data_IF_224852044404
#
_entry.id   IF_224852044404
#
_cell.length_a   1.000
_cell.length_b   1.000
_cell.length_c   1.000
_cell.angle_alpha   90.00
_cell.angle_beta   90.00
_cell.angle_gamma   90.00
#
_symmetry.space_group_name_H-M   'P 1'
#
loop_
_entity.id
_entity.type
_entity.pdbx_description
1 polymer ?
#
# COMPACT_ATOMS: atom_id res chain seq x y z
N UNK A 1 30.84 19.20 16.06
CA UNK A 1 29.39 19.51 15.93
C UNK A 1 29.02 18.62 15.62
N UNK A 2 29.14 18.96 13.89
CA UNK A 2 28.68 18.31 13.33
C UNK A 2 28.66 16.71 13.35
N UNK A 3 29.25 16.05 13.89
CA UNK A 3 29.17 14.66 13.91
C UNK A 3 28.73 14.05 15.17
N UNK A 4 28.31 14.88 15.94
CA UNK A 4 27.29 14.79 16.92
C UNK A 4 25.85 14.21 16.78
N UNK A 5 25.21 15.54 16.10
CA UNK A 5 24.31 15.75 15.32
C UNK A 5 23.82 14.36 14.39
N UNK A 6 24.66 13.66 13.18
CA UNK A 6 24.78 12.65 12.16
C UNK A 6 24.60 11.49 13.41
N UNK A 7 24.71 10.97 14.87
CA UNK A 7 24.69 10.12 15.73
C UNK A 7 23.11 10.52 16.26
N UNK A 8 22.47 11.52 16.52
CA UNK A 8 21.36 11.60 16.62
C UNK A 8 20.35 11.56 16.02
N UNK A 9 20.83 12.09 14.76
CA UNK A 9 19.51 11.52 13.66
C UNK A 9 19.64 10.20 13.63
N UNK A 10 20.68 9.18 13.86
CA UNK A 10 20.53 7.98 13.50
C UNK A 10 19.81 7.23 14.43
N UNK A 11 19.91 7.96 15.91
CA UNK A 11 19.70 7.15 17.08
C UNK A 11 18.34 7.31 17.60
N UNK A 12 17.50 8.72 16.77
CA UNK A 12 16.02 8.44 16.69
C UNK A 12 15.52 7.93 15.58
N UNK A 13 15.87 6.99 14.59
CA UNK A 13 15.15 6.38 13.51
C UNK A 13 15.36 4.85 13.83
N UNK A 14 15.83 4.01 14.95
CA UNK A 14 16.19 2.66 15.47
C UNK A 14 15.06 2.89 16.32
N UNK A 15 13.12 2.94 15.68
CA UNK A 15 12.40 2.55 16.17
C UNK A 15 12.81 1.03 16.38
N UNK A 16 11.91 0.22 17.11
CA UNK A 16 12.74 -1.71 17.33
C UNK A 16 11.80 -1.79 16.60
N UNK A 17 12.17 -2.80 15.42
CA UNK A 17 11.35 -3.75 14.78
C UNK A 17 10.22 -4.22 15.14
N UNK A 18 8.85 -4.37 14.75
CA UNK A 18 7.48 -4.79 15.04
C UNK A 18 7.57 -5.81 15.57
N UNK A 19 8.46 -6.82 16.41
CA UNK A 19 8.25 -8.08 16.35
C UNK A 19 7.10 -8.56 17.58
N UNK A 20 5.82 -8.02 17.28
CA UNK A 20 4.98 -8.44 18.33
C UNK A 20 4.81 -9.81 18.54
N UNK A 21 4.58 -10.41 19.19
CA UNK A 21 4.29 -12.03 19.24
C UNK A 21 3.31 -12.93 18.60
N UNK A 22 2.31 -12.17 18.12
CA UNK A 22 1.45 -12.74 17.29
C UNK A 22 2.03 -12.45 15.64
N UNK A 23 3.17 -11.45 15.47
CA UNK A 23 3.09 -11.16 13.95
C UNK A 23 4.10 -11.94 13.24
N UNK A 24 4.19 -12.64 11.81
CA UNK A 24 4.61 -13.12 11.06
C UNK A 24 6.09 -12.30 10.74
N UNK A 25 6.81 -11.38 11.24
CA UNK A 25 7.98 -10.97 10.91
C UNK A 25 8.84 -11.88 10.46
N UNK A 26 8.95 -12.85 10.78
CA UNK A 26 10.19 -14.38 10.81
C UNK A 26 11.76 -13.36 10.25
N UNK A 27 11.88 -13.68 8.90
CA UNK A 27 13.84 -13.16 8.54
C UNK A 27 13.30 -12.21 7.85
N UNK A 28 12.31 -11.60 7.23
CA UNK A 28 12.11 -10.96 5.86
C UNK A 28 12.98 -10.34 5.65
N UNK A 29 14.21 -9.71 6.03
CA UNK A 29 15.19 -8.53 6.12
C UNK A 29 16.51 -9.22 5.66
N UNK A 30 16.55 -10.66 5.71
CA UNK A 30 17.74 -11.57 6.40
C UNK A 30 18.85 -10.42 6.43
N UNK A 31 18.40 -9.94 8.06
CA UNK A 31 19.52 -9.43 8.85
C UNK A 31 20.26 -7.99 8.45
N UNK A 32 19.42 -7.18 7.28
CA UNK A 32 19.83 -6.09 7.11
C UNK A 32 19.24 -4.71 7.91
N UNK A 33 18.13 -5.24 7.85
CA UNK A 33 17.62 -4.42 9.36
C UNK A 33 17.21 -2.82 8.48
N UNK A 34 17.19 -2.52 7.32
CA UNK A 34 16.50 -1.67 6.08
C UNK A 34 18.11 -0.79 6.36
N UNK A 35 18.68 -0.96 6.58
CA UNK A 35 20.42 -0.07 6.45
C UNK A 35 20.82 -0.32 5.05
N UNK A 36 20.78 -0.20 4.29
CA UNK A 36 20.79 -0.63 3.00
C UNK A 36 19.81 0.72 1.97
N UNK A 37 18.90 0.47 2.50
CA UNK A 37 17.72 1.52 1.95
C UNK A 37 17.67 2.56 2.34
N UNK A 38 17.77 2.52 4.16
CA UNK A 38 17.90 4.27 4.57
C UNK A 38 18.89 4.83 3.95
N UNK A 39 20.05 4.32 3.45
CA UNK A 39 21.55 4.80 2.50
C UNK A 39 21.17 5.10 1.67
N UNK A 40 20.67 4.01 0.90
CA UNK A 40 20.29 4.15 -0.82
C UNK A 40 19.27 5.43 -1.26
N UNK A 41 18.05 5.39 -0.68
CA UNK A 41 17.07 5.96 -1.20
C UNK A 41 16.34 7.14 0.07
N UNK A 42 15.43 7.95 -0.25
CA UNK A 42 15.21 9.00 0.20
C UNK A 42 13.62 9.33 0.53
N UNK A 43 12.95 9.62 1.02
CA UNK A 43 11.53 10.38 0.97
C UNK A 43 11.62 11.41 1.42
N UNK A 44 10.10 12.00 1.29
CA UNK A 44 9.65 13.02 1.75
C UNK A 44 9.79 12.99 3.33
N UNK A 45 10.27 14.20 3.83
CA UNK A 45 10.67 14.33 5.53
C UNK A 45 9.63 14.56 6.49
N UNK A 46 8.21 14.19 5.90
CA UNK A 46 6.75 14.44 6.27
C UNK A 46 6.57 13.47 7.10
N UNK A 47 6.90 12.34 7.22
CA UNK A 47 6.84 11.35 8.16
C UNK A 47 8.08 10.83 9.06
N UNK A 48 8.71 9.13 9.24
CA UNK A 48 9.52 8.62 9.70
C UNK A 48 10.40 8.42 8.41
N UNK A 49 11.09 9.20 7.45
CA UNK A 49 12.00 8.21 6.73
C UNK A 49 11.21 7.82 5.69
N UNK A 50 12.07 6.60 5.28
CA UNK A 50 11.17 5.63 4.17
C UNK A 50 10.51 4.66 4.75
N UNK A 51 10.12 4.60 6.36
CA UNK A 51 9.12 3.84 6.83
C UNK A 51 7.74 4.17 6.64
N UNK A 52 7.43 5.35 6.76
CA UNK A 52 6.01 6.22 6.10
C UNK A 52 6.40 7.15 6.00
N UNK A 53 5.80 7.83 4.88
CA UNK A 53 5.39 9.25 4.70
C UNK A 53 4.29 9.37 4.18
N UNK A 54 4.35 10.48 2.69
CA UNK A 54 3.61 10.77 1.99
C UNK A 54 3.60 11.72 1.04
N UNK A 55 2.70 12.09 0.02
CA UNK A 55 3.29 12.70 -1.58
C UNK A 55 1.83 13.07 -1.90
N UNK A 56 1.91 14.44 -3.05
CA UNK A 56 1.13 14.40 -3.49
C UNK A 56 1.70 14.21 -5.28
N UNK A 57 0.81 13.60 -6.05
CA UNK A 57 1.31 13.82 -7.25
C UNK A 57 0.20 14.06 -8.43
N UNK A 58 -0.17 14.91 -8.67
CA UNK A 58 -1.13 15.17 -10.06
C UNK A 58 -2.55 15.28 -9.12
N UNK A 59 -3.66 14.71 -9.12
CA UNK A 59 -4.76 14.73 -8.35
C UNK A 59 -5.20 13.68 -7.38
N UNK A 60 -3.72 12.78 -6.70
CA UNK A 60 -2.99 11.84 -6.28
C UNK A 60 -2.89 12.00 -5.36
N UNK A 61 -3.29 12.00 -3.57
CA UNK A 61 -2.18 11.50 -2.23
C UNK A 61 -2.04 10.43 -2.24
N UNK A 62 -0.39 10.24 -2.12
CA UNK A 62 -0.39 8.62 -1.80
C UNK A 62 0.31 8.62 -0.44
N UNK A 63 0.05 7.56 0.21
CA UNK A 63 0.51 7.28 1.71
C UNK A 63 1.33 5.85 1.32
N UNK A 64 2.49 6.09 2.17
CA UNK A 64 3.27 4.81 2.10
C UNK A 64 3.38 4.26 3.92
N UNK A 65 2.80 3.65 4.33
CA UNK A 65 3.21 2.78 5.71
C UNK A 65 3.91 1.58 5.43
N UNK A 66 5.11 1.39 6.74
CA UNK A 66 4.89 0.11 6.94
C UNK A 66 4.24 -0.29 7.65
N UNK A 67 4.43 -2.13 7.64
CA UNK A 67 3.85 -3.24 8.08
C UNK A 67 4.73 -3.56 8.88
N UNK A 68 6.35 -3.31 8.68
CA UNK A 68 6.94 -3.63 9.70
C UNK A 68 7.75 -2.68 11.09
N UNK A 69 6.64 -2.14 11.34
CA UNK A 69 6.76 -1.09 12.48
C UNK A 69 5.25 -1.20 12.86
N UNK A 70 4.95 -0.72 14.38
CA UNK A 70 4.03 -0.90 15.51
C UNK A 70 3.15 0.02 14.45
N UNK A 71 1.61 -0.39 13.95
CA UNK A 71 0.94 0.09 13.42
C UNK A 71 -0.64 0.11 14.43
N UNK A 72 -0.15 -0.33 15.49
CA UNK A 72 -1.34 -0.45 16.81
C UNK A 72 -1.90 1.05 16.90
N UNK A 73 -2.94 1.21 17.26
CA UNK A 73 -3.53 2.44 17.90
C UNK A 73 -2.54 3.21 18.69
N UNK A 74 -2.40 4.36 19.05
CA UNK A 74 -1.38 5.50 19.77
C UNK A 74 0.26 5.00 19.16
N UNK A 75 0.19 4.18 18.15
CA UNK A 75 2.00 4.03 17.66
C UNK A 75 2.18 5.66 16.77
N UNK A 76 3.29 6.01 16.71
CA UNK A 76 3.85 6.72 15.98
C UNK A 76 3.17 7.31 14.54
N UNK A 77 3.33 5.68 14.01
CA UNK A 77 2.77 5.53 12.58
C UNK A 77 1.61 5.79 12.61
N UNK A 78 0.69 5.04 13.31
CA UNK A 78 -1.08 5.25 13.26
C UNK A 78 -1.40 6.81 14.00
N UNK A 79 -0.46 7.65 14.57
CA UNK A 79 -0.97 8.65 14.84
C UNK A 79 -0.78 9.67 13.85
N UNK A 80 0.67 9.19 12.57
CA UNK A 80 0.81 10.27 11.80
C UNK A 80 0.10 9.52 10.51
N UNK A 81 -0.59 8.87 10.42
CA UNK A 81 -1.13 7.99 9.17
C UNK A 81 -2.83 8.98 9.27
N UNK A 82 -3.71 9.00 10.65
CA UNK A 82 -4.29 9.23 10.65
C UNK A 82 -4.36 11.22 10.72
N UNK A 83 -3.60 11.82 11.04
CA UNK A 83 -3.20 12.77 11.00
C UNK A 83 -3.17 13.41 9.39
N UNK A 84 -2.36 12.45 8.66
CA UNK A 84 -2.12 12.94 7.62
C UNK A 84 -3.03 13.14 6.57
N UNK A 85 -3.99 11.70 6.53
CA UNK A 85 -5.51 11.42 5.58
C UNK A 85 -6.48 12.39 6.33
N UNK A 86 -6.25 13.10 7.73
CA UNK A 86 -7.36 14.29 7.64
C UNK A 86 -6.96 15.64 7.56
N UNK A 87 -5.93 15.67 6.59
CA UNK A 87 -5.35 17.05 6.76
C UNK A 87 -5.61 16.92 4.71
N UNK A 88 -5.90 16.12 4.00
CA UNK A 88 -5.81 15.65 2.75
C UNK A 88 -7.35 16.85 2.51
N UNK A 89 -6.49 17.77 1.63
CA UNK A 89 -7.63 18.52 0.65
C UNK A 89 -7.65 17.96 -0.58
N UNK A 90 -9.08 17.49 -0.34
CA UNK A 90 -9.57 16.65 -1.30
C UNK A 90 -10.46 16.71 -2.71
N UNK A 91 -10.24 18.56 -2.95
CA UNK A 91 -10.41 19.34 -3.95
C UNK A 91 -9.53 19.80 -4.95
N UNK A 92 -8.19 19.34 -4.24
CA UNK A 92 -6.70 19.43 -4.89
C UNK A 92 -6.27 18.24 -5.21
N UNK A 93 -6.55 16.99 -4.35
CA UNK A 93 -6.15 15.40 -4.61
C UNK A 93 -7.39 14.48 -4.13
N UNK A 94 -8.70 14.47 -5.19
CA UNK A 94 -9.61 13.66 -4.48
C UNK A 94 -9.54 12.01 -4.83
N UNK A 95 -8.64 11.79 -5.10
CA UNK A 95 -8.04 9.97 -4.83
C UNK A 95 -6.80 10.22 -3.75
N UNK A 96 -7.11 9.15 -2.81
CA UNK A 96 -6.15 8.85 -1.80
C UNK A 96 -5.86 7.50 -1.85
N UNK A 97 -4.40 6.89 -2.05
CA UNK A 97 -3.92 5.42 -2.49
C UNK A 97 -2.85 5.38 -0.83
N UNK A 98 -3.35 4.30 -0.54
CA UNK A 98 -2.25 3.84 0.53
C UNK A 98 -1.27 2.55 -0.06
N UNK A 99 -0.55 2.94 0.41
CA UNK A 99 0.54 1.87 -0.10
C UNK A 99 1.20 1.24 0.93
N UNK A 100 1.49 -0.24 1.41
CA UNK A 100 2.63 -0.66 1.82
C UNK A 100 3.28 -2.35 1.46
N UNK A 101 4.31 -3.11 2.77
CA UNK A 101 4.60 -4.16 1.92
C UNK A 101 3.50 -5.58 2.15
N UNK A 102 3.30 -5.80 3.72
CA UNK A 102 2.48 -6.80 3.88
C UNK A 102 1.00 -6.33 3.71
N UNK A 103 0.04 -7.26 3.67
CA UNK A 103 -1.41 -7.22 2.66
C UNK A 103 -2.54 -7.52 3.84
N UNK A 104 -3.23 -6.54 3.59
CA UNK A 104 -4.69 -7.21 4.68
C UNK A 104 -5.75 -8.36 3.91
N UNK A 105 -5.66 -8.47 2.58
CA UNK A 105 -6.33 -9.21 1.90
C UNK A 105 -5.38 -10.18 0.55
N UNK A 106 -5.77 -11.32 0.75
CA UNK A 106 -5.37 -12.46 -0.43
C UNK A 106 -6.73 -13.60 -0.13
N UNK A 107 -6.60 -14.09 -1.20
CA UNK A 107 -8.06 -15.46 -1.12
C UNK A 107 -6.82 -16.74 -1.26
N UNK A 108 -5.94 -16.73 -0.99
CA UNK A 108 -4.70 -18.28 -1.16
C UNK A 108 -5.02 -18.61 0.36
N UNK A 109 -5.16 -19.86 0.22
CA UNK A 109 -5.11 -20.94 1.17
C UNK A 109 -4.07 -20.76 1.82
N UNK A 110 -2.97 -20.57 1.88
CA UNK A 110 -1.94 -20.30 2.87
C UNK A 110 -1.51 -19.17 3.60
N UNK A 111 -2.91 -18.05 3.01
CA UNK A 111 -3.12 -16.62 4.07
C UNK A 111 -3.89 -16.80 4.82
N UNK A 112 -4.78 -18.34 5.03
CA UNK A 112 -5.96 -18.53 5.69
C UNK A 112 -4.85 -18.11 7.46
N UNK A 113 -5.36 -17.39 8.00
CA UNK A 113 -5.39 -17.29 9.97
C UNK A 113 -3.81 -16.49 10.19
N UNK A 114 -3.54 -15.67 9.03
CA UNK A 114 -2.32 -14.82 8.57
C UNK A 114 -2.62 -13.61 10.29
N UNK A 115 -2.06 -13.89 11.38
CA UNK A 115 -2.10 -12.83 12.40
C UNK A 115 -2.22 -11.31 12.06
N UNK A 116 -1.04 -11.12 11.54
CA UNK A 116 -0.49 -9.73 10.80
C UNK A 116 -1.68 -8.81 10.00
N UNK A 117 -1.96 -9.73 8.93
CA UNK A 117 -3.00 -9.29 7.93
C UNK A 117 -4.39 -8.63 9.00
N UNK A 118 -4.97 -9.87 9.64
CA UNK A 118 -5.83 -9.51 11.10
C UNK A 118 -5.71 -8.60 11.84
N UNK A 119 -4.80 -8.02 12.12
CA UNK A 119 -4.17 -6.58 12.71
C UNK A 119 -4.32 -5.50 11.92
N UNK A 120 -3.89 -5.55 10.72
CA UNK A 120 -3.65 -4.50 9.58
C UNK A 120 -5.62 -4.32 9.50
N UNK A 121 -6.47 -5.21 9.01
CA UNK A 121 -7.38 -5.19 9.18
C UNK A 121 -8.27 -4.30 9.84
N UNK A 122 -7.97 -4.97 11.58
CA UNK A 122 -8.70 -4.78 12.76
C UNK A 122 -8.42 -3.41 12.65
N UNK A 123 -7.09 -2.49 12.58
CA UNK A 123 -6.71 -1.52 13.21
C UNK A 123 -6.60 -0.15 12.21
N UNK A 124 -6.05 -0.78 10.94
CA UNK A 124 -5.66 0.21 10.34
C UNK A 124 -6.92 0.50 8.82
N UNK A 125 -7.99 -0.83 8.78
CA UNK A 125 -9.04 -0.77 7.44
C UNK A 125 -10.16 0.58 7.98
N UNK A 126 -10.14 0.38 9.47
CA UNK A 126 -11.24 1.34 10.15
C UNK A 126 -10.91 2.91 9.45
N UNK A 127 -9.33 2.87 10.11
CA UNK A 127 -9.01 4.49 9.41
C UNK A 127 -9.04 4.66 7.80
N UNK A 128 -8.67 4.11 7.21
CA UNK A 128 -8.65 4.01 5.72
C UNK A 128 -10.30 4.12 5.16
N UNK A 129 -11.10 3.63 5.86
CA UNK A 129 -12.69 3.68 5.68
C UNK A 129 -13.25 5.07 5.95
N UNK A 130 -13.04 5.37 7.05
CA UNK A 130 -13.28 6.67 7.89
C UNK A 130 -13.04 7.92 6.86
N UNK A 131 -11.93 7.87 6.40
CA UNK A 131 -10.96 9.13 5.30
C UNK A 131 -11.17 8.71 3.99
N UNK A 132 -12.01 7.65 3.21
CA UNK A 132 -12.42 6.97 2.29
C UNK A 132 -11.05 6.92 1.28
N UNK A 133 -10.29 6.50 1.44
CA UNK A 133 -9.14 5.57 1.34
C UNK A 133 -10.06 4.97 -0.34
N UNK A 134 -9.40 5.19 -1.27
CA UNK A 134 -10.14 4.59 -2.95
C UNK A 134 -8.87 3.16 -3.00
N UNK A 135 -7.93 3.18 -3.32
CA UNK A 135 -7.40 1.96 -3.08
C UNK A 135 -5.83 1.87 -2.16
N UNK A 136 -6.07 0.23 -1.84
CA UNK A 136 -5.28 0.36 -0.95
C UNK A 136 -4.16 -0.86 -1.56
N UNK A 137 -2.41 -0.38 -2.06
CA UNK A 137 -1.81 -1.43 -2.72
C UNK A 137 -1.17 -2.05 -1.79
N UNK A 138 -0.84 -3.13 -1.75
CA UNK A 138 0.49 -4.22 -1.08
C UNK A 138 1.20 -5.14 -2.16
N UNK A 139 2.30 -5.64 -1.50
CA UNK A 139 2.63 -7.02 -2.27
C UNK A 139 2.94 -8.09 -1.16
N UNK A 140 4.52 -8.05 -0.69
CA UNK A 140 4.87 -9.40 0.76
C UNK A 140 4.37 -10.61 -0.66
N UNK A 141 2.87 -11.02 -1.07
CA UNK A 141 2.74 -12.53 -1.47
C UNK A 141 2.85 -11.98 -3.14
N UNK A 142 3.58 -12.51 -3.83
CA UNK A 142 4.51 -12.81 -5.27
C UNK A 142 3.52 -13.14 -6.28
N UNK A 143 2.07 -12.53 -6.18
CA UNK A 143 0.91 -13.12 -7.77
C UNK A 143 0.29 -11.36 -6.97
N UNK A 144 -0.76 -11.33 -8.66
CA UNK A 144 -1.60 -10.48 -8.32
C UNK A 144 -2.64 -10.90 -7.77
N UNK A 145 -3.99 -9.56 -7.25
CA UNK A 145 -5.56 -9.66 -6.85
C UNK A 145 -6.08 -8.61 -6.53
N UNK A 146 -7.10 -8.22 -7.12
CA UNK A 146 -7.66 -7.50 -6.82
C UNK A 146 -9.13 -7.81 -6.01
N UNK A 147 -9.60 -6.85 -5.15
CA UNK A 147 -10.98 -6.98 -4.69
C UNK A 147 -11.85 -6.47 -5.18
N UNK A 148 -13.52 -6.76 -4.84
CA UNK A 148 -14.20 -5.41 -4.86
C UNK A 148 -13.84 -4.42 -3.95
N UNK A 149 -14.75 -3.04 -4.00
CA UNK A 149 -14.79 -1.95 -2.76
C UNK A 149 -15.37 -2.43 -1.73
N UNK A 150 -14.15 -2.65 -0.53
CA UNK A 150 -14.74 -3.24 0.73
C UNK A 150 -14.59 -2.58 1.61
N UNK A 151 -15.20 -3.13 3.17
CA UNK A 151 -14.95 -2.86 4.20
C UNK A 151 -15.47 -4.09 5.29
N UNK A 152 -14.50 -4.89 5.88
CA UNK A 152 -14.51 -5.65 7.38
C UNK A 152 -14.81 -6.76 6.56
N UNK A 153 -14.78 -7.90 5.34
CA UNK A 153 -14.54 -8.51 4.32
C UNK A 153 -15.50 -8.45 3.27
N UNK A 154 -16.48 -7.70 3.48
CA UNK A 154 -17.76 -7.51 2.61
C UNK A 154 -17.21 -6.34 1.91
N UNK A 155 -18.36 -6.47 0.56
CA UNK A 155 -17.86 -5.85 -0.79
C UNK A 155 -19.28 -4.57 -0.31
N UNK A 156 -18.83 -3.33 -0.18
CA UNK A 156 -19.86 -2.16 0.41
C UNK A 156 -18.89 -1.37 -1.16
N UNK A 157 -20.43 -0.44 -1.57
CA UNK A 157 -20.16 0.64 -2.49
C UNK A 157 -19.09 1.44 -2.57
N UNK A 158 -18.74 1.94 -1.53
CA UNK A 158 -18.21 3.34 -0.99
C UNK A 158 -16.50 2.38 -0.54
N UNK A 159 -16.59 1.34 -0.22
CA UNK A 159 -15.17 0.54 0.14
C UNK A 159 -14.30 1.05 -0.48
N UNK A 160 -12.64 0.43 0.42
CA UNK A 160 -11.59 0.47 -0.23
C UNK A 160 -11.65 -0.71 -1.60
N UNK A 161 -10.69 -0.13 -2.99
CA UNK A 161 -10.23 -1.66 -3.52
C UNK A 161 -9.12 -1.39 -2.81
N UNK A 162 -8.70 -3.10 -2.68
CA UNK A 162 -7.66 -3.72 -2.31
C UNK A 162 -6.89 -4.73 -3.91
N UNK A 163 -5.41 -4.01 -3.92
CA UNK A 163 -4.74 -4.40 -4.97
C UNK A 163 -3.17 -5.40 -4.40
N UNK A 164 -3.70 -6.26 -3.99
CA UNK A 164 -2.07 -7.10 -4.08
C UNK A 164 -1.47 -7.23 -5.44
N UNK A 165 -0.11 -6.36 -5.80
CA UNK A 165 0.71 -6.03 -6.37
C UNK A 165 2.08 -6.82 -6.18
N UNK A 166 2.39 -8.00 -5.99
CA UNK A 166 3.62 -8.57 -5.56
C UNK A 166 4.58 -9.61 -6.15
N UNK A 167 3.57 -9.62 -7.92
CA UNK A 167 4.19 -10.32 -9.05
C UNK A 167 5.38 -9.39 -9.71
N UNK A 168 5.69 -8.60 -8.99
CA UNK A 168 6.69 -7.79 -9.76
C UNK A 168 8.53 -8.24 -10.40
N UNK A 169 8.50 -9.42 -9.81
CA UNK A 169 9.75 -9.86 -10.32
C UNK A 169 10.52 -11.09 -9.67
N UNK A 170 10.17 -11.71 -8.12
CA UNK A 170 10.29 -12.81 -7.11
C UNK A 170 9.88 -13.63 -7.95
N UNK A 171 10.02 -15.27 -7.37
CA UNK A 171 9.52 -16.03 -7.54
C UNK A 171 8.06 -16.16 -7.39
N UNK A 172 7.11 -16.30 -7.98
CA UNK A 172 5.67 -16.41 -8.15
C UNK A 172 5.26 -17.38 -6.93
N UNK A 173 4.55 -16.65 -5.90
CA UNK A 173 3.61 -17.77 -5.08
C UNK A 173 2.41 -18.44 -6.04
N UNK A 174 2.78 -19.80 -6.01
CA UNK A 174 1.70 -20.84 -6.30
C UNK A 174 1.19 -21.41 -5.91
N UNK A 175 -0.23 -20.64 -5.37
CA UNK A 175 -1.49 -21.31 -4.44
C UNK A 175 -2.67 -21.39 -4.73
N UNK A 176 -3.37 -22.85 -4.28
CA UNK A 176 -4.78 -22.81 -4.27
C UNK A 176 -5.69 -21.57 -3.98
N UNK A 177 -6.61 -20.86 -4.53
CA UNK A 177 -7.42 -19.80 -3.83
C UNK A 177 -8.80 -20.54 -3.17
N UNK A 178 -8.96 -19.95 -2.24
CA UNK A 178 -10.01 -20.31 -0.94
C UNK A 178 -11.46 -20.14 -1.86
N UNK A 179 -11.47 -19.11 -2.87
CA UNK A 179 -12.86 -18.72 -3.21
C UNK A 179 -13.96 -17.70 -2.81
N UNK A 180 -13.28 -16.78 -2.11
CA UNK A 180 -13.91 -15.78 -1.87
C UNK A 180 -14.40 -14.86 -2.93
N UNK A 181 -15.86 -14.61 -2.69
CA UNK A 181 -16.54 -13.31 -3.49
C UNK A 181 -16.11 -11.96 -3.51
N UNK A 182 -15.30 -12.36 -2.45
CA UNK A 182 -14.41 -10.42 -2.79
C UNK A 182 -13.48 -10.39 -3.51
N UNK A 183 -13.05 -11.59 -4.15
CA UNK A 183 -11.80 -11.78 -5.13
C UNK A 183 -12.07 -11.45 -6.28
N UNK A 184 -11.90 -10.55 -7.02
CA UNK A 184 -12.77 -10.29 -8.91
C UNK A 184 -12.42 -10.92 -9.80
N UNK A 185 -10.30 -10.50 -9.60
CA UNK A 185 -10.02 -11.60 -10.27
C UNK A 185 -8.29 -11.71 -9.76
N UNK A 186 -7.12 -12.65 -9.73
CA UNK A 186 -6.03 -13.20 -9.31
C UNK A 186 -5.22 -13.99 -10.46
N UNK A 187 -4.49 -13.96 -10.39
CA UNK A 187 -3.55 -14.30 -11.36
C UNK A 187 -1.72 -14.91 -11.29
N UNK A 188 -1.52 -15.65 -11.70
CA UNK A 188 -0.23 -16.32 -11.17
C UNK A 188 1.05 -15.52 -12.46
N UNK A 189 1.33 -14.41 -12.85
CA UNK A 189 1.97 -13.75 -14.23
C UNK A 189 2.67 -12.82 -13.62
N UNK A 190 3.68 -12.60 -13.84
CA UNK A 190 4.81 -11.64 -13.90
C UNK A 190 4.21 -10.46 -14.27
N UNK A 191 4.37 -9.49 -13.70
CA UNK A 191 3.43 -8.24 -14.14
C UNK A 191 3.26 -6.81 -13.65
N UNK A 192 3.08 -5.61 -13.83
CA UNK A 192 3.01 -4.61 -13.46
C UNK A 192 1.44 -3.71 -13.52
N UNK A 193 1.52 -2.85 -12.33
CA UNK A 193 0.07 -1.85 -12.61
C UNK A 193 0.85 -0.60 -13.17
N UNK A 194 -0.49 -0.06 -13.92
CA UNK A 194 -0.36 1.54 -14.18
C UNK A 194 -1.61 2.44 -13.72
N UNK A 195 -1.43 3.40 -13.07
CA UNK A 195 -2.77 3.70 -12.71
C UNK A 195 -2.86 5.18 -13.56
N UNK A 196 -3.74 5.42 -14.34
CA UNK A 196 -3.94 6.66 -15.04
C UNK A 196 -5.52 7.57 -14.59
N UNK A 197 -5.25 8.90 -13.86
CA UNK A 197 -6.10 10.10 -13.67
C UNK A 197 -5.95 11.13 -13.67
N UNK A 198 -7.52 11.42 -13.52
CA UNK A 198 -7.60 13.15 -13.51
C UNK A 198 -8.43 13.24 -11.73
N UNK A 199 -9.37 14.38 -12.00
CA UNK A 199 -10.02 14.68 -10.68
C UNK A 199 -11.28 13.65 -10.60
N UNK A 200 -11.82 13.26 -11.76
CA UNK A 200 -13.43 12.53 -11.37
C UNK A 200 -12.75 11.20 -12.18
N UNK A 201 -12.08 10.80 -12.51
CA UNK A 201 -12.02 9.09 -13.10
C UNK A 201 -10.56 8.54 -12.36
N UNK A 202 -9.93 7.62 -11.83
CA UNK A 202 -9.16 6.74 -12.01
C UNK A 202 -9.45 5.43 -12.61
N UNK A 203 -8.58 5.19 -13.75
CA UNK A 203 -8.06 3.79 -14.07
C UNK A 203 -7.13 3.14 -13.32
N UNK A 204 -6.94 1.62 -13.22
CA UNK A 204 -5.96 0.80 -12.61
C UNK A 204 -5.72 -0.15 -14.22
N UNK A 205 -4.82 -0.14 -14.47
CA UNK A 205 -4.68 -1.56 -15.46
C UNK A 205 -3.45 -2.31 -14.95
N UNK A 206 -3.75 -3.93 -14.98
CA UNK A 206 -2.50 -4.71 -14.41
C UNK A 206 -1.95 -5.16 -16.44
N UNK A 207 -1.20 -5.12 -16.54
CA UNK A 207 0.00 -5.62 -17.45
C UNK A 207 0.50 -6.74 -17.29
N UNK A 208 0.52 -7.59 -17.85
CA UNK A 208 1.83 -8.84 -18.60
C UNK A 208 3.08 -8.47 -18.76
N UNK A 209 4.24 -9.27 -17.66
CA UNK A 209 5.21 -8.03 -18.37
C UNK A 209 6.29 -8.86 -19.83
N UNK A 210 5.43 -10.38 -20.30
CA UNK A 210 5.78 -11.06 -21.54
C UNK A 210 5.47 -10.22 -22.63
N UNK A 211 4.38 -9.86 -22.70
CA UNK A 211 3.90 -9.38 -24.01
C UNK A 211 3.24 -7.59 -23.59
N UNK A 212 3.04 -7.26 -23.05
CA UNK A 212 2.18 -6.16 -21.94
C UNK A 212 0.81 -6.07 -22.12
N UNK A 213 0.37 -7.22 -22.43
CA UNK A 213 -1.22 -7.43 -22.31
C UNK A 213 -1.72 -7.11 -21.30
N UNK A 214 -3.24 -6.61 -21.20
CA UNK A 214 -3.85 -6.17 -19.98
C UNK A 214 -4.70 -7.57 -19.48
N UNK A 215 -4.32 -7.88 -18.61
CA UNK A 215 -5.20 -9.25 -17.99
C UNK A 215 -6.66 -8.56 -17.03
N UNK A 216 -5.98 -7.66 -16.75
CA UNK A 216 -7.24 -7.16 -15.65
C UNK A 216 -7.22 -5.33 -15.16
N UNK A 217 -8.17 -4.94 -15.43
CA UNK A 217 -8.52 -3.46 -15.35
C UNK A 217 -9.84 -3.04 -14.61
N UNK A 218 -10.03 -1.87 -14.04
CA UNK A 218 -11.06 -1.17 -13.28
C UNK A 218 -10.84 0.32 -13.78
N UNK A 219 -12.26 0.65 -13.00
CA UNK A 219 -11.94 2.33 -13.19
C UNK A 219 -12.88 2.73 -11.78
N UNK A 220 -12.21 3.90 -11.31
CA UNK A 220 -13.38 4.48 -9.65
C UNK A 220 -13.67 5.68 -10.90
N UNK A 221 -14.96 6.08 -10.12
CA UNK A 221 -15.39 7.61 -10.86
C UNK A 221 -15.82 8.64 -9.68
N UNK A 222 -15.08 9.99 -9.73
CA UNK A 222 -16.04 10.92 -8.62
C UNK A 222 -17.02 11.67 -9.21
N UNK A 223 -18.34 11.94 -8.55
CA UNK A 223 -19.23 12.28 -9.41
C UNK A 223 -18.96 13.68 -9.32
N UNK A 224 -19.11 14.81 -10.65
CA UNK A 224 -18.65 15.92 -10.78
C UNK A 224 -19.57 16.84 -9.99
N UNK A 225 -19.99 16.97 -8.88
CA UNK A 225 -20.21 17.61 -7.61
C UNK A 225 -19.36 18.68 -7.33
N UNK A 226 -17.66 18.31 -7.84
CA UNK A 226 -16.87 18.86 -7.82
C UNK A 226 -16.26 19.54 -8.59
N UNK A 227 -16.62 19.94 -9.56
CA UNK A 227 -16.01 20.69 -10.66
C UNK A 227 -14.46 20.70 -11.01
N UNK A 228 -13.99 19.95 -12.07
CA UNK A 228 -13.39 20.94 -13.38
C UNK A 228 -12.00 20.82 -13.86
N UNK A 229 -11.42 20.29 -14.80
CA UNK A 229 -10.02 21.15 -15.39
C UNK A 229 -8.84 20.58 -15.45
N UNK A 230 -8.12 20.27 -16.38
CA UNK A 230 -7.51 19.40 -17.11
C UNK A 230 -6.87 18.07 -16.96
N UNK A 231 -6.57 16.97 -17.79
CA UNK A 231 -5.56 15.92 -17.88
C UNK A 231 -4.49 16.28 -17.82
N UNK A 232 -3.18 15.35 -16.67
CA UNK A 232 -2.11 14.94 -17.08
C UNK A 232 -2.20 13.59 -16.91
N UNK A 233 -1.23 12.84 -17.72
CA UNK A 233 -0.91 11.33 -18.28
C UNK A 233 0.33 12.05 -17.14
N UNK A 234 0.09 10.82 -16.29
CA UNK A 234 1.89 10.21 -15.53
C UNK A 234 1.86 8.84 -15.51
N UNK A 235 3.27 8.45 -16.13
CA UNK A 235 3.56 7.26 -16.05
C UNK A 235 4.30 6.82 -14.76
N UNK A 236 4.00 5.53 -13.75
CA UNK A 236 4.36 5.65 -12.35
C UNK A 236 5.16 4.24 -12.94
N UNK A 237 6.64 3.80 -12.02
CA UNK A 237 6.29 2.49 -11.32
C UNK A 237 6.65 2.65 -10.00
N UNK A 238 5.53 2.41 -9.06
CA UNK A 238 5.47 1.99 -7.70
C UNK A 238 6.46 0.79 -7.88
N UNK A 239 8.07 0.94 -7.37
CA UNK A 239 8.58 -0.15 -6.71
C UNK A 239 8.07 -0.11 -5.38
N UNK A 240 7.30 -1.04 -4.93
CA UNK A 240 7.00 -2.15 -4.01
C UNK A 240 7.92 -2.73 -3.75
N UNK A 241 9.22 -2.78 -3.05
CA UNK A 241 10.45 -3.30 -3.02
C UNK A 241 9.94 -4.26 -2.03
N UNK A 242 9.55 -5.77 -2.70
CA UNK A 242 10.04 -6.81 -2.16
C UNK A 242 11.36 -6.93 -1.75
N UNK A 243 11.30 -6.76 -0.21
CA UNK A 243 12.84 -7.66 0.55
C UNK A 243 12.51 -8.55 0.57
N UNK A 244 13.53 -9.62 0.40
CA UNK A 244 13.69 -10.50 1.41
C UNK A 244 15.24 -10.83 0.52
#
# INVERSE_FOLDING_TARGET
>A
MLQKEKTILAERQVQEAFGHQWGNYDYDSGGECAVPIVHRFHSPSNGNGLFWYSFDVGPVHVVCYSTEHDFLPSSPQYVWIERDLSSVDRTRTPWIIVGSHRHMYSSIVRDVGDPTKAMLQRYLEPVFYKYHVDINLFGHIHFYERSCPMYQEKCVHDGIVHVLVGMAGHNLDIDTYTGEKWSLYHDHQFGYTRISTNKIYLRLTYHRTVDDAILDQFELTKSSAERTKPFIVLFFLIKIICIQ
#
